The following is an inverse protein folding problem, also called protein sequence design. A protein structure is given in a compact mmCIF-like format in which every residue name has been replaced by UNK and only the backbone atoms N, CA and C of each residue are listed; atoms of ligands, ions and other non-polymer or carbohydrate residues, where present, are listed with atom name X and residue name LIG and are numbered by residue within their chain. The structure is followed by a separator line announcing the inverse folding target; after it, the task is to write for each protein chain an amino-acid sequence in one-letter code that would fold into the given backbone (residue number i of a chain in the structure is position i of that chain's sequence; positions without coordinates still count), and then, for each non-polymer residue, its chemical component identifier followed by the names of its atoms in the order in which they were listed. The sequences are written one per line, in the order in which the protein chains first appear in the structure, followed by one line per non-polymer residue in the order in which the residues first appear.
data_IF_353995778152
#
_entry.id   IF_353995778152
#
_cell.length_a   1.000
_cell.length_b   1.000
_cell.length_c   1.000
_cell.angle_alpha   90.00
_cell.angle_beta   90.00
_cell.angle_gamma   90.00
#
_symmetry.space_group_name_H-M   'P 1'
#
loop_
_entity.id
_entity.type
_entity.pdbx_description
1 polymer ?
#
# COMPACT_ATOMS: atom_id res chain seq x y z
N UNK A 1 -26.44 -31.52 16.13
CA UNK A 1 -25.86 -30.19 15.43
C UNK A 1 -25.78 -28.71 16.25
N UNK A 2 -24.67 -28.11 15.42
CA UNK A 2 -23.91 -27.92 14.15
C UNK A 2 -22.36 -27.78 14.73
N UNK A 3 -21.68 -28.28 14.41
CA UNK A 3 -20.18 -27.98 14.11
C UNK A 3 -19.62 -26.63 13.33
N UNK A 4 -19.54 -25.59 14.14
CA UNK A 4 -18.99 -24.30 12.78
C UNK A 4 -16.95 -25.25 13.08
N UNK A 5 -17.14 -25.64 11.53
CA UNK A 5 -15.63 -25.57 11.34
C UNK A 5 -15.01 -23.80 10.90
N UNK A 6 -14.31 -23.54 12.33
CA UNK A 6 -13.04 -22.61 12.16
C UNK A 6 -12.20 -22.48 10.93
N UNK A 7 -12.53 -22.21 9.77
CA UNK A 7 -11.34 -22.26 8.80
C UNK A 7 -10.68 -21.20 8.87
N UNK A 8 -10.17 -20.61 10.43
CA UNK A 8 -8.78 -20.15 10.38
C UNK A 8 -7.76 -19.79 9.45
N UNK A 9 -7.94 -18.87 8.59
CA UNK A 9 -6.62 -17.82 8.10
C UNK A 9 -6.29 -16.94 8.91
N UNK A 10 -5.65 -16.79 9.64
CA UNK A 10 -4.80 -16.17 10.03
C UNK A 10 -3.88 -15.75 9.05
N UNK A 11 -4.01 -14.19 8.58
CA UNK A 11 -3.02 -13.64 7.45
C UNK A 11 -2.13 -13.54 8.75
N UNK A 12 -0.60 -14.39 8.38
CA UNK A 12 0.60 -14.27 8.62
C UNK A 12 1.30 -12.97 8.55
N UNK A 13 1.80 -12.37 9.68
CA UNK A 13 2.52 -11.21 9.94
C UNK A 13 3.80 -11.17 8.40
N UNK A 14 4.26 -12.39 8.39
CA UNK A 14 4.88 -12.94 7.12
C UNK A 14 4.68 -12.57 5.69
N UNK A 15 3.31 -12.26 5.78
CA UNK A 15 2.39 -11.95 4.27
C UNK A 15 2.93 -10.84 4.02
N UNK A 16 3.15 -9.74 4.96
CA UNK A 16 3.33 -8.11 4.96
C UNK A 16 4.90 -8.60 4.34
N UNK A 17 5.83 -9.11 5.05
CA UNK A 17 7.21 -8.88 4.84
C UNK A 17 7.33 -10.51 4.74
N UNK A 18 8.02 -11.13 3.74
CA UNK A 18 9.49 -12.09 3.67
C UNK A 18 10.70 -12.29 5.21
N UNK A 19 10.30 -13.28 5.93
CA UNK A 19 11.80 -13.46 7.00
C UNK A 19 12.54 -13.89 5.59
N UNK A 20 13.78 -12.44 5.63
CA UNK A 20 15.06 -12.79 5.06
C UNK A 20 15.23 -14.29 5.80
N UNK A 21 15.38 -15.24 5.33
CA UNK A 21 15.92 -16.16 6.44
C UNK A 21 17.42 -16.56 5.89
N UNK A 22 18.41 -15.71 6.71
CA UNK A 22 20.10 -16.08 7.20
C UNK A 22 20.28 -17.30 6.71
N UNK A 23 20.18 -18.27 6.10
CA UNK A 23 20.67 -19.67 5.79
C UNK A 23 22.00 -20.52 7.08
N UNK A 24 21.88 -20.50 8.04
CA UNK A 24 22.80 -21.40 8.68
C UNK A 24 22.21 -22.90 8.16
N UNK A 25 23.42 -22.94 7.16
CA UNK A 25 23.15 -24.42 7.07
C UNK A 25 23.43 -25.45 8.06
N UNK A 26 22.46 -26.42 8.78
CA UNK A 26 23.25 -27.45 9.18
C UNK A 26 22.65 -28.86 8.17
N UNK A 27 23.40 -29.68 8.01
CA UNK A 27 23.18 -30.95 6.85
C UNK A 27 22.92 -31.87 7.81
N UNK A 28 21.23 -32.65 7.37
CA UNK A 28 21.24 -34.03 7.84
C UNK A 28 20.55 -34.69 6.71
N UNK A 29 21.11 -35.91 6.50
CA UNK A 29 20.90 -36.88 5.25
C UNK A 29 19.21 -37.43 5.28
N UNK A 30 18.85 -37.38 3.75
CA UNK A 30 18.12 -38.67 3.01
C UNK A 30 17.42 -39.65 3.89
N UNK A 31 16.03 -39.27 2.83
CA UNK A 31 15.45 -40.53 2.33
C UNK A 31 13.87 -40.35 2.04
N UNK A 32 13.52 -40.71 0.55
CA UNK A 32 11.88 -41.67 0.53
C UNK A 32 11.57 -40.87 -0.82
N UNK A 33 10.95 -41.32 -1.99
CA UNK A 33 10.75 -40.91 -3.20
C UNK A 33 9.90 -41.12 -3.53
N UNK A 34 8.58 -40.85 -3.83
CA UNK A 34 7.49 -40.93 -4.93
C UNK A 34 7.25 -39.91 -5.57
N UNK A 35 7.18 -40.41 -7.29
CA UNK A 35 7.09 -39.84 -8.85
C UNK A 35 5.38 -39.51 -8.65
N UNK A 36 5.35 -38.19 -9.08
CA UNK A 36 3.87 -37.58 -9.49
C UNK A 36 4.44 -37.13 -10.89
N UNK A 37 3.59 -37.23 -11.74
CA UNK A 37 4.00 -36.59 -13.45
C UNK A 37 3.68 -34.85 -13.04
N UNK A 38 3.96 -34.28 -13.33
CA UNK A 38 4.09 -32.39 -13.44
C UNK A 38 3.81 -31.75 -14.79
N UNK A 39 3.16 -31.48 -15.81
CA UNK A 39 3.15 -31.29 -16.57
C UNK A 39 3.63 -29.98 -17.01
N UNK A 40 4.68 -30.26 -18.24
CA UNK A 40 5.93 -29.09 -18.05
C UNK A 40 5.17 -27.70 -18.66
N UNK A 41 4.86 -26.58 -18.17
CA UNK A 41 4.57 -25.76 -18.66
C UNK A 41 5.86 -24.40 -19.86
N UNK A 42 5.58 -23.59 -20.74
CA UNK A 42 6.32 -23.29 -21.51
C UNK A 42 7.45 -22.21 -20.59
N UNK A 43 8.91 -22.54 -20.59
CA UNK A 43 9.77 -21.82 -20.05
C UNK A 43 10.33 -20.30 -21.16
N UNK A 44 9.29 -19.43 -20.84
CA UNK A 44 9.57 -18.17 -21.63
C UNK A 44 11.63 -17.35 -20.88
N UNK A 45 12.55 -18.08 -21.33
CA UNK A 45 13.67 -17.27 -20.86
C UNK A 45 13.66 -16.17 -21.61
N UNK A 46 13.53 -15.34 -20.57
CA UNK A 46 13.67 -14.01 -20.66
C UNK A 46 15.08 -13.94 -19.66
N UNK A 47 16.32 -14.23 -20.61
CA UNK A 47 17.35 -13.72 -20.21
C UNK A 47 18.13 -12.27 -19.68
N UNK A 48 17.55 -11.81 -18.89
CA UNK A 48 17.80 -10.80 -18.01
C UNK A 48 19.31 -11.30 -17.25
N UNK A 49 20.76 -10.92 -17.86
CA UNK A 49 21.51 -11.17 -16.68
C UNK A 49 22.13 -9.70 -15.77
N UNK A 50 21.58 -10.02 -14.84
CA UNK A 50 21.49 -9.03 -13.62
C UNK A 50 23.15 -9.56 -13.26
N UNK A 51 23.78 -9.09 -13.44
CA UNK A 51 25.18 -8.88 -12.67
C UNK A 51 25.51 -8.54 -11.41
N UNK A 52 24.47 -9.13 -10.43
CA UNK A 52 23.95 -8.84 -9.00
C UNK A 52 24.66 -9.55 -8.11
N UNK A 53 26.03 -8.65 -7.55
CA UNK A 53 25.92 -9.41 -6.21
C UNK A 53 24.98 -9.13 -5.46
N UNK A 54 24.39 -10.04 -5.10
CA UNK A 54 22.60 -9.67 -3.76
C UNK A 54 23.45 -8.95 -2.64
N UNK A 55 22.65 -8.37 -2.24
CA UNK A 55 22.68 -7.77 -1.14
C UNK A 55 23.09 -8.37 0.26
N UNK A 56 24.35 -8.52 0.90
CA UNK A 56 24.51 -9.01 2.03
C UNK A 56 23.60 -9.01 3.36
N UNK A 57 23.55 -9.82 4.37
CA UNK A 57 23.07 -9.37 5.42
C UNK A 57 23.51 -8.05 6.28
N UNK A 58 24.68 -7.83 6.26
CA UNK A 58 25.51 -7.04 6.64
C UNK A 58 24.64 -5.45 6.31
N UNK A 59 24.67 -5.84 5.02
CA UNK A 59 24.12 -4.34 3.81
C UNK A 59 23.19 -4.20 4.41
N UNK A 60 22.12 -4.85 4.49
CA UNK A 60 20.39 -4.57 4.72
C UNK A 60 20.38 -4.39 6.14
N UNK A 61 21.45 -4.91 7.39
CA UNK A 61 21.41 -4.16 8.78
C UNK A 61 22.01 -2.95 8.80
N UNK A 62 23.01 -2.33 7.86
CA UNK A 62 23.32 -1.23 7.88
C UNK A 62 22.12 -0.20 7.28
N UNK A 63 21.86 -0.64 6.48
CA UNK A 63 20.70 0.10 6.16
C UNK A 63 19.60 0.18 7.01
N UNK A 64 19.13 -0.73 7.97
CA UNK A 64 18.27 -0.78 8.72
C UNK A 64 18.97 0.23 9.92
N UNK A 65 20.20 0.42 10.34
CA UNK A 65 20.29 0.97 11.21
C UNK A 65 20.65 2.53 10.77
N UNK A 66 20.51 2.82 9.47
CA UNK A 66 20.78 4.21 9.07
C UNK A 66 19.20 4.73 9.46
N UNK A 67 18.47 3.72 8.44
CA UNK A 67 16.44 4.56 8.41
C UNK A 67 16.27 4.77 10.35
N UNK A 68 17.01 3.62 11.01
CA UNK A 68 16.42 3.79 12.41
C UNK A 68 16.71 5.45 13.03
N UNK A 69 18.79 5.56 12.77
CA UNK A 69 18.74 6.50 13.16
C UNK A 69 18.07 8.38 12.74
N UNK A 70 17.62 7.40 10.81
CA UNK A 70 16.37 8.92 10.51
C UNK A 70 15.48 8.91 11.38
N UNK A 71 14.87 8.07 11.64
CA UNK A 71 13.48 8.34 12.79
C UNK A 71 13.74 8.93 13.46
N UNK A 72 14.45 8.50 14.71
CA UNK A 72 15.35 9.40 15.86
C UNK A 72 15.40 10.62 15.38
N UNK A 73 16.27 11.09 14.25
CA UNK A 73 16.32 12.32 14.06
C UNK A 73 15.44 13.14 13.59
N UNK A 74 14.30 12.63 12.86
CA UNK A 74 12.93 13.07 12.26
C UNK A 74 12.10 13.33 13.53
N UNK A 75 11.89 12.34 14.47
CA UNK A 75 11.03 12.42 15.79
C UNK A 75 11.62 13.54 16.81
N UNK A 76 13.01 13.97 16.90
CA UNK A 76 13.51 14.93 17.39
C UNK A 76 13.39 16.60 16.92
N UNK A 77 13.27 16.50 15.74
CA UNK A 77 12.88 17.74 14.67
C UNK A 77 11.00 18.22 14.74
N UNK A 78 10.16 17.32 14.58
CA UNK A 78 8.91 17.28 14.23
C UNK A 78 7.92 17.32 15.60
N UNK A 79 7.47 18.41 16.07
CA UNK A 79 6.91 18.31 17.08
C UNK A 79 5.22 18.41 16.91
N UNK A 80 5.20 19.69 16.11
CA UNK A 80 3.61 20.28 16.13
C UNK A 80 3.45 19.87 15.02
N UNK A 81 3.74 18.78 13.79
CA UNK A 81 2.78 18.74 12.37
C UNK A 81 3.83 17.26 11.99
N UNK A 82 2.98 16.87 10.87
CA UNK A 82 3.43 15.65 10.20
C UNK A 82 4.82 16.21 9.14
N UNK A 83 5.94 14.89 9.05
CA UNK A 83 6.74 15.75 7.88
C UNK A 83 6.13 15.18 6.76
N UNK A 84 6.73 16.38 5.66
CA UNK A 84 5.72 16.05 4.13
C UNK A 84 6.73 16.06 3.42
N UNK A 85 7.63 16.66 3.25
CA UNK A 85 8.93 16.54 2.68
C UNK A 85 10.18 17.76 3.06
N UNK A 86 11.49 16.93 2.69
CA UNK A 86 12.36 17.21 3.71
C UNK A 86 13.14 18.07 2.72
N UNK A 87 14.05 19.10 3.13
CA UNK A 87 15.35 20.05 2.01
C UNK A 87 16.28 19.00 2.09
N UNK A 88 16.62 19.02 0.89
CA UNK A 88 17.91 17.64 0.58
C UNK A 88 19.49 18.26 0.64
N UNK A 89 19.77 19.63 1.11
CA UNK A 89 20.48 19.98 1.50
C UNK A 89 20.99 20.68 3.11
N UNK A 90 19.52 20.51 3.71
CA UNK A 90 19.64 20.84 5.22
C UNK A 90 18.94 19.70 5.91
N UNK A 91 18.27 18.89 5.14
CA UNK A 91 17.51 17.72 6.12
C UNK A 91 16.26 18.57 6.77
N UNK A 92 15.94 19.42 6.65
CA UNK A 92 14.87 19.83 7.61
C UNK A 92 13.24 19.68 6.69
N UNK A 93 12.72 19.31 7.63
CA UNK A 93 11.08 18.82 7.10
C UNK A 93 10.49 20.26 7.36
N UNK A 94 9.58 20.51 6.10
CA UNK A 94 9.11 21.20 6.29
C UNK A 94 6.80 20.16 6.44
N UNK A 95 6.52 20.36 7.77
CA UNK A 95 5.41 19.78 8.05
C UNK A 95 3.95 20.13 7.62
N UNK A 96 3.29 18.98 8.11
CA UNK A 96 2.07 19.45 7.92
C UNK A 96 0.79 19.24 9.32
N UNK A 97 0.36 20.18 9.73
CA UNK A 97 -0.51 19.54 11.08
C UNK A 97 -0.84 18.82 11.27
N UNK A 98 -2.38 18.89 10.05
CA UNK A 98 -3.90 17.57 10.21
C UNK A 98 -2.57 16.69 9.31
N UNK A 99 -1.18 16.52 8.81
CA UNK A 99 -0.98 15.53 8.16
C UNK A 99 -1.59 15.67 6.75
N UNK A 100 -0.79 16.03 5.70
CA UNK A 100 -1.41 15.80 3.82
C UNK A 100 -1.28 14.46 3.84
N UNK A 101 -1.57 14.07 2.61
CA UNK A 101 -1.64 12.55 2.23
C UNK A 101 -0.72 12.11 2.21
N UNK A 102 0.43 12.56 2.60
CA UNK A 102 1.75 12.10 3.88
C UNK A 102 1.64 11.14 5.02
N UNK A 103 0.70 11.70 6.09
CA UNK A 103 1.09 11.68 7.44
C UNK A 103 1.11 10.54 8.14
N UNK A 104 0.11 9.86 7.26
CA UNK A 104 0.33 8.14 7.65
C UNK A 104 1.74 7.77 7.16
N UNK A 105 2.77 8.00 6.69
CA UNK A 105 4.04 7.53 6.34
C UNK A 105 5.02 7.69 7.18
N UNK A 106 4.66 8.84 7.98
CA UNK A 106 5.76 8.92 8.96
C UNK A 106 5.14 7.77 10.47
N UNK A 107 3.66 7.54 10.72
CA UNK A 107 3.42 6.53 11.48
C UNK A 107 3.88 5.59 11.10
N UNK A 108 3.91 4.96 9.59
CA UNK A 108 4.38 4.11 8.96
C UNK A 108 5.34 3.52 9.56
N UNK A 109 6.18 4.27 9.53
CA UNK A 109 8.06 3.56 9.90
C UNK A 109 8.29 4.37 11.16
N UNK A 110 7.22 4.56 11.99
CA UNK A 110 7.44 4.60 13.61
C UNK A 110 7.26 3.06 13.82
N UNK A 111 5.38 2.52 13.00
CA UNK A 111 5.22 0.77 13.42
C UNK A 111 5.89 0.02 13.01
N UNK A 112 6.83 0.48 11.87
CA UNK A 112 7.66 -0.53 11.34
C UNK A 112 8.73 -0.71 12.01
N UNK A 113 9.52 0.50 12.73
CA UNK A 113 10.53 0.67 13.93
C UNK A 113 10.28 0.10 14.79
N UNK A 114 9.20 -0.03 15.50
CA UNK A 114 8.84 -0.63 16.90
C UNK A 114 8.67 -2.44 16.42
N UNK A 115 8.53 -2.81 15.11
CA UNK A 115 8.23 -3.80 15.23
C UNK A 115 9.36 -4.52 14.90
N UNK A 116 10.46 -3.75 14.23
CA UNK A 116 11.92 -4.45 13.98
C UNK A 116 12.81 -4.51 14.98
N UNK A 117 12.69 -3.02 15.91
CA UNK A 117 13.44 -3.29 17.48
C UNK A 117 12.35 -3.78 18.72
N UNK A 118 11.43 -3.87 18.78
CA UNK A 118 10.37 -4.27 20.04
C UNK A 118 11.03 -3.33 21.00
N UNK A 119 11.03 -2.07 20.83
CA UNK A 119 11.61 -0.89 21.58
C UNK A 119 10.13 -0.19 21.67
N UNK A 120 10.05 0.28 23.14
CA UNK A 120 8.48 0.84 22.94
C UNK A 120 8.90 2.52 22.87
N UNK A 121 9.81 2.95 22.73
CA UNK A 121 9.52 4.25 22.30
C UNK A 121 9.35 4.67 20.81
N UNK A 122 9.87 3.84 20.21
CA UNK A 122 8.65 4.29 18.32
C UNK A 122 7.14 3.61 18.64
N UNK A 123 7.12 2.70 19.65
CA UNK A 123 5.68 2.72 19.24
C UNK A 123 5.13 3.50 20.12
N UNK A 124 5.54 4.23 21.04
CA UNK A 124 4.80 5.88 21.81
C UNK A 124 4.94 6.70 20.71
N UNK A 125 5.96 6.84 20.36
CA UNK A 125 5.65 8.04 18.92
C UNK A 125 4.73 7.75 18.26
N UNK A 126 4.43 5.96 17.45
CA UNK A 126 3.68 5.54 16.17
C UNK A 126 2.16 6.08 16.68
N UNK A 127 2.03 5.88 18.41
CA UNK A 127 0.75 5.87 18.45
C UNK A 127 0.23 7.26 18.59
N UNK A 128 0.94 7.81 19.28
CA UNK A 128 1.49 9.15 19.72
C UNK A 128 0.79 10.30 17.99
N UNK A 129 1.19 9.88 17.07
CA UNK A 129 1.21 10.51 15.88
C UNK A 129 -0.23 9.86 14.88
N UNK A 130 -0.58 8.63 15.37
CA UNK A 130 -2.07 8.00 15.07
C UNK A 130 -3.70 8.25 15.37
N UNK A 131 -2.77 8.83 16.79
CA UNK A 131 -4.01 9.38 17.56
C UNK A 131 -4.34 11.19 16.72
N UNK A 132 -3.25 11.63 16.39
CA UNK A 132 -3.48 12.93 15.27
C UNK A 132 -4.44 12.49 13.95
N UNK A 133 -4.44 11.42 13.23
CA UNK A 133 -4.84 11.64 12.22
C UNK A 133 -6.44 11.32 12.13
N UNK A 134 -6.90 10.86 13.65
CA UNK A 134 -8.41 10.76 13.88
C UNK A 134 -9.43 11.72 13.10
N UNK A 135 -8.97 12.96 13.19
CA UNK A 135 -9.41 14.10 12.73
C UNK A 135 -9.47 13.94 11.10
N UNK A 136 -9.33 13.47 10.71
CA UNK A 136 -8.80 12.67 8.98
C UNK A 136 -9.57 11.89 8.52
N UNK A 137 -10.40 11.14 9.31
CA UNK A 137 -11.68 9.77 9.27
C UNK A 137 -12.37 10.61 8.17
N UNK A 138 -13.12 12.17 8.27
CA UNK A 138 -14.05 12.57 7.58
C UNK A 138 -13.43 13.39 6.55
N UNK A 139 -12.51 13.84 6.12
CA UNK A 139 -11.95 14.26 5.23
C UNK A 139 -12.56 14.30 3.81
N UNK A 140 -12.95 15.10 3.19
CA UNK A 140 -13.48 14.62 1.69
C UNK A 140 -11.96 14.49 0.56
N UNK A 141 -11.45 13.61 1.01
CA UNK A 141 -10.08 12.84 0.16
C UNK A 141 -10.19 11.24 -0.14
N UNK A 142 -9.60 11.04 -0.91
CA UNK A 142 -9.47 9.48 -1.15
C UNK A 142 -8.08 8.80 -0.58
N UNK A 143 -7.13 10.35 -0.12
CA UNK A 143 -6.35 9.73 0.11
C UNK A 143 -6.44 9.46 1.71
N UNK A 144 -7.56 9.78 2.39
CA UNK A 144 -7.38 9.05 3.83
C UNK A 144 -7.16 7.14 3.46
N UNK A 145 -7.50 6.56 2.55
CA UNK A 145 -6.93 5.31 2.43
C UNK A 145 -5.29 5.30 2.72
N UNK A 146 -4.29 6.05 2.55
CA UNK A 146 -3.33 6.09 3.07
C UNK A 146 -2.86 6.32 4.43
N UNK A 147 -3.33 7.83 4.74
CA UNK A 147 -3.45 8.31 6.46
C UNK A 147 -3.79 6.57 7.33
N UNK A 148 -5.02 6.06 7.29
CA UNK A 148 -5.48 4.82 7.95
C UNK A 148 -4.62 3.46 7.47
N UNK A 149 -4.62 3.30 6.55
CA UNK A 149 -3.57 2.47 6.00
C UNK A 149 -2.05 2.32 6.76
N UNK A 150 -1.36 3.32 6.26
CA UNK A 150 0.38 3.27 6.99
C UNK A 150 -0.09 3.98 7.97
N UNK A 151 -0.66 4.55 8.92
CA UNK A 151 -0.84 5.43 9.93
C UNK A 151 -1.15 4.42 10.91
N UNK A 152 -2.60 3.54 11.06
CA UNK A 152 -2.91 2.93 11.77
C UNK A 152 -3.03 1.21 11.35
N UNK A 153 -3.70 0.52 10.32
CA UNK A 153 -3.58 -0.32 10.38
C UNK A 153 -2.29 -1.08 10.39
N UNK A 154 -1.10 -0.54 10.09
CA UNK A 154 -0.02 -1.21 10.54
C UNK A 154 0.25 -1.84 11.58
N UNK A 155 -0.11 -0.55 12.98
CA UNK A 155 0.14 -1.05 14.09
C UNK A 155 -1.13 -1.53 15.11
N UNK A 156 -1.85 -2.23 14.12
CA UNK A 156 -2.90 -3.22 14.59
C UNK A 156 -2.78 -4.60 13.91
N UNK A 157 -1.94 -4.70 12.65
CA UNK A 157 -1.38 -5.94 11.91
C UNK A 157 -0.31 -6.75 12.83
N UNK A 158 0.78 -5.78 13.10
CA UNK A 158 2.31 -5.80 13.18
C UNK A 158 2.41 -5.65 14.89
N UNK A 159 1.75 -5.43 15.62
CA UNK A 159 1.75 -5.24 16.73
C UNK A 159 0.55 -5.42 18.11
N UNK A 160 -0.50 -5.98 17.12
CA UNK A 160 -1.96 -6.20 17.92
C UNK A 160 -2.46 -4.96 18.69
N UNK A 161 -2.26 -4.05 18.38
CA UNK A 161 -2.43 -2.42 19.06
C UNK A 161 -3.84 -2.31 19.16
N UNK A 162 -4.41 -2.35 20.37
CA UNK A 162 -6.00 -2.10 20.18
C UNK A 162 -6.81 -0.67 20.13
N UNK A 163 -5.91 0.60 20.27
CA UNK A 163 -5.98 1.83 19.51
C UNK A 163 -5.53 1.64 18.29
N UNK A 164 -4.50 1.74 18.10
CA UNK A 164 -4.41 1.71 16.33
C UNK A 164 -5.46 1.20 15.54
N UNK A 165 -5.88 -0.31 16.22
CA UNK A 165 -6.72 -1.47 15.47
C UNK A 165 -8.42 -0.45 15.66
N UNK A 166 -8.79 0.61 16.40
CA UNK A 166 -9.83 1.24 16.81
C UNK A 166 -10.10 2.41 15.91
N UNK A 167 -8.96 3.05 15.74
CA UNK A 167 -8.40 4.23 14.61
C UNK A 167 -8.42 3.89 12.77
N UNK A 168 -8.01 3.06 13.30
CA UNK A 168 -8.48 1.90 11.80
C UNK A 168 -9.76 2.03 10.89
N UNK A 169 -10.26 1.76 11.87
CA UNK A 169 -11.48 0.91 11.97
C UNK A 169 -12.49 2.44 11.18
N UNK A 170 -12.11 3.71 12.10
CA UNK A 170 -12.73 4.63 11.98
C UNK A 170 -12.59 5.81 10.65
N UNK A 171 -11.09 5.20 10.45
CA UNK A 171 -10.80 5.56 9.26
C UNK A 171 -11.50 5.01 7.79
N UNK A 172 -11.29 3.62 8.19
CA UNK A 172 -12.12 2.37 7.11
C UNK A 172 -13.79 3.01 7.14
N UNK A 173 -14.53 3.14 8.52
CA UNK A 173 -16.05 3.29 7.91
C UNK A 173 -16.24 5.14 7.40
N UNK A 174 -14.91 6.08 7.56
CA UNK A 174 -15.17 7.33 6.98
C UNK A 174 -15.04 7.46 6.22
N UNK A 175 -13.81 6.29 4.97
CA UNK A 175 -13.56 6.18 4.09
C UNK A 175 -14.95 5.66 2.64
N UNK A 176 -15.78 4.46 3.73
CA UNK A 176 -16.38 3.71 3.06
C UNK A 176 -17.86 4.60 2.82
N UNK A 177 -17.93 5.46 3.31
CA UNK A 177 -19.33 6.55 3.16
C UNK A 177 -18.91 7.47 2.26
N UNK A 178 -17.56 7.57 1.51
CA UNK A 178 -16.99 8.23 -0.12
C UNK A 178 -17.60 7.58 -1.27
N UNK A 179 -17.88 6.13 -1.10
CA UNK A 179 -18.17 5.41 -2.17
C UNK A 179 -19.20 5.38 -3.21
N UNK A 180 -18.54 5.87 -4.67
CA UNK A 180 -19.67 6.15 -5.32
C UNK A 180 -19.83 4.66 -6.48
N UNK A 181 -20.87 4.04 -5.83
CA UNK A 181 -21.37 2.71 -6.70
C UNK A 181 -22.01 2.72 -7.83
N UNK A 182 -22.20 4.02 -8.46
CA UNK A 182 -22.26 4.03 -9.70
C UNK A 182 -21.08 4.07 -10.16
N UNK A 183 -20.03 4.84 -9.83
CA UNK A 183 -18.40 4.31 -10.51
C UNK A 183 -18.04 3.70 -10.23
N UNK A 184 -18.79 2.57 -9.20
CA UNK A 184 -17.72 1.43 -8.70
C UNK A 184 -16.35 1.59 -8.23
N UNK A 185 -16.46 3.09 -7.72
CA UNK A 185 -14.77 3.20 -7.11
C UNK A 185 -15.46 4.77 -6.00
N UNK A 186 -14.00 4.94 -5.08
CA UNK A 186 -13.73 5.93 -4.32
C UNK A 186 -13.43 7.41 -5.23
N UNK A 187 -13.94 8.41 -5.68
CA UNK A 187 -13.77 9.63 -5.99
C UNK A 187 -12.22 10.12 -4.94
N UNK A 188 -11.52 11.11 -6.37
CA UNK A 188 -10.82 12.14 -5.10
C UNK A 188 -11.02 12.72 -4.65
N UNK A 189 -12.24 13.27 -4.01
CA UNK A 189 -12.61 14.24 -3.41
C UNK A 189 -12.43 15.67 -3.67
N UNK A 190 -12.81 16.81 -3.07
CA UNK A 190 -13.00 18.14 -3.16
C UNK A 190 -11.44 18.70 -2.11
N UNK A 191 -10.93 17.93 -1.15
CA UNK A 191 -10.12 18.19 -0.33
C UNK A 191 -8.54 17.81 -0.94
N UNK A 192 -8.57 16.95 -2.12
CA UNK A 192 -7.73 16.51 -2.72
C UNK A 192 -6.43 17.48 -3.03
N UNK A 193 -4.97 17.61 -2.59
CA UNK A 193 -4.10 18.41 -3.32
C UNK A 193 -3.60 18.17 -4.32
N UNK A 194 -4.39 17.96 -5.36
CA UNK A 194 -3.79 18.01 -6.95
C UNK A 194 -4.31 19.02 -7.65
N UNK A 195 -4.24 19.14 -8.76
CA UNK A 195 -4.53 20.34 -10.25
C UNK A 195 -6.07 19.99 -10.46
N UNK A 196 -6.69 18.37 -10.77
CA UNK A 196 -8.12 17.76 -10.74
C UNK A 196 -8.25 17.73 -9.50
N UNK A 197 -9.37 18.17 -8.90
CA UNK A 197 -10.01 17.66 -7.69
C UNK A 197 -11.17 17.48 -8.13
N UNK A 198 -12.14 16.75 -7.20
CA UNK A 198 -13.87 16.27 -6.76
C UNK A 198 -14.49 14.76 -6.89
N UNK A 199 -15.56 15.03 -7.51
CA UNK A 199 -15.96 13.40 -7.48
C UNK A 199 -15.89 12.89 -8.67
N UNK A 200 -15.84 13.64 -9.25
CA UNK A 200 -15.53 12.48 -10.81
C UNK A 200 -14.10 12.15 -11.13
N UNK A 201 -12.66 12.50 -10.12
CA UNK A 201 -11.74 12.62 -10.81
C UNK A 201 -11.41 11.12 -9.93
N UNK A 202 -10.49 10.63 -10.47
CA UNK A 202 -10.14 9.10 -9.87
C UNK A 202 -8.16 9.09 -10.17
N UNK A 203 -7.33 8.85 -9.35
CA UNK A 203 -5.81 8.65 -9.23
C UNK A 203 -5.41 7.44 -9.15
N UNK A 204 -4.67 6.84 -9.45
CA UNK A 204 -3.40 5.18 -9.35
C UNK A 204 -2.84 5.42 -8.21
N UNK A 205 -2.53 6.00 -7.35
CA UNK A 205 -1.98 6.58 -6.28
C UNK A 205 -3.03 5.19 -5.25
N UNK A 206 -4.55 5.62 -5.19
CA UNK A 206 -5.30 5.27 -4.18
C UNK A 206 -5.66 3.55 -4.45
N UNK A 207 -5.22 2.95 -5.23
CA UNK A 207 -5.22 0.98 -5.21
C UNK A 207 -4.80 0.69 -4.26
N UNK A 208 -3.61 1.10 -3.38
CA UNK A 208 -2.64 -0.04 -2.01
C UNK A 208 -4.13 0.75 -0.92
N UNK A 209 -4.35 2.02 -0.98
CA UNK A 209 -5.25 2.24 0.75
C UNK A 209 -6.38 1.54 0.60
N UNK A 210 -7.05 0.90 -0.48
CA UNK A 210 -7.81 0.06 -0.56
C UNK A 210 -8.04 -1.27 0.47
N UNK A 211 -6.58 -1.73 0.58
CA UNK A 211 -6.14 -2.53 1.33
C UNK A 211 -6.42 -2.62 2.71
N UNK A 212 -6.94 -1.45 3.42
CA UNK A 212 -7.31 -0.85 4.39
C UNK A 212 -8.96 -1.85 4.80
N UNK A 213 -9.83 -1.55 3.51
CA UNK A 213 -11.44 -1.98 3.79
C UNK A 213 -11.19 -3.08 3.57
N UNK A 214 -10.45 -4.22 3.03
CA UNK A 214 -10.39 -5.60 2.73
C UNK A 214 -10.06 -6.10 4.36
N UNK A 215 -9.18 -5.28 4.92
CA UNK A 215 -9.09 -5.78 6.69
C UNK A 215 -10.47 -5.06 7.40
N UNK A 216 -10.74 -4.08 7.36
CA UNK A 216 -11.89 -4.03 8.23
C UNK A 216 -12.87 -4.50 7.95
N UNK A 217 -12.96 -4.99 6.54
CA UNK A 217 -14.16 -5.73 6.38
C UNK A 217 -14.55 -6.95 7.15
N UNK A 218 -13.05 -8.03 7.47
CA UNK A 218 -13.04 -8.85 8.44
C UNK A 218 -13.59 -8.84 10.12
N UNK A 219 -12.59 -7.51 10.17
CA UNK A 219 -12.69 -6.89 11.96
C UNK A 219 -14.03 -6.30 12.16
N UNK A 220 -15.08 -5.44 11.16
CA UNK A 220 -16.09 -5.00 11.59
C UNK A 220 -17.02 -5.75 11.46
N UNK A 221 -16.90 -6.75 10.45
CA UNK A 221 -18.03 -7.57 10.17
C UNK A 221 -18.84 -7.46 9.25
N UNK A 222 -17.85 -6.68 8.24
CA UNK A 222 -18.72 -5.74 7.24
C UNK A 222 -18.67 -6.36 5.25
N UNK A 223 -19.03 -7.08 5.21
CA UNK A 223 -18.42 -7.70 4.02
C UNK A 223 -18.51 -6.71 2.79
N UNK A 224 -19.57 -5.52 2.93
CA UNK A 224 -19.52 -5.11 2.16
C UNK A 224 -18.25 -4.43 1.41
N UNK A 225 -17.50 -3.79 2.79
CA UNK A 225 -16.34 -2.87 2.33
C UNK A 225 -15.32 -3.77 1.51
N UNK A 226 -15.09 -4.88 1.69
CA UNK A 226 -13.99 -5.82 0.94
C UNK A 226 -14.82 -5.72 -0.74
N UNK A 227 -15.70 -5.90 -0.76
CA UNK A 227 -16.55 -5.64 -2.37
C UNK A 227 -16.28 -4.10 -2.91
N UNK A 228 -16.16 -2.86 -2.39
CA UNK A 228 -16.05 -1.76 -2.26
C UNK A 228 -14.84 -1.73 -2.50
N UNK A 229 -13.67 -2.27 -1.84
CA UNK A 229 -12.59 -2.65 -2.01
C UNK A 229 -11.87 -3.12 -3.21
N UNK A 230 -12.55 -4.14 -4.16
CA UNK A 230 -12.38 -5.07 -5.45
C UNK A 230 -13.05 -3.79 -6.27
N UNK A 231 -14.14 -3.86 -6.03
CA UNK A 231 -14.17 -2.96 -7.15
C UNK A 231 -13.81 -1.94 -7.12
N UNK A 232 -13.55 -0.85 -6.60
CA UNK A 232 -12.42 0.18 -6.57
C UNK A 232 -11.36 -0.05 -7.41
N UNK A 233 -10.56 -0.73 -7.26
CA UNK A 233 -9.54 -1.39 -7.69
C UNK A 233 -9.30 -1.97 -8.97
N UNK A 234 -10.41 -3.00 -9.51
CA UNK A 234 -10.93 -3.22 -10.88
C UNK A 234 -11.44 -1.79 -11.63
N UNK A 235 -12.32 -1.06 -11.20
CA UNK A 235 -12.40 0.13 -11.64
C UNK A 235 -11.06 1.06 -12.63
N UNK A 236 -10.34 0.74 -11.74
CA UNK A 236 -8.74 1.33 -11.60
C UNK A 236 -8.23 1.24 -12.72
N UNK A 237 -8.49 -0.58 -13.05
CA UNK A 237 -7.39 -1.14 -14.15
C UNK A 237 -8.26 -0.65 -15.46
N UNK A 238 -9.56 -0.32 -15.56
CA UNK A 238 -9.84 0.60 -16.91
C UNK A 238 -9.74 2.19 -16.82
N UNK A 239 -9.41 2.60 -15.55
CA UNK A 239 -9.09 4.13 -15.60
C UNK A 239 -7.47 4.12 -16.02
N UNK A 240 -6.85 3.31 -15.33
CA UNK A 240 -5.56 3.84 -15.22
C UNK A 240 -4.43 2.97 -16.13
N UNK A 241 -4.60 1.73 -16.31
CA UNK A 241 -3.95 0.64 -17.23
C UNK A 241 -4.01 0.53 -18.86
N UNK A 242 -2.90 1.19 -18.69
CA UNK A 242 -3.08 0.60 -20.36
C UNK A 242 -3.00 -0.61 -21.16
N UNK A 243 -2.78 -0.95 -22.55
CA UNK A 243 -3.01 -2.52 -23.09
C UNK A 243 -1.19 -2.81 -22.76
N UNK A 244 -0.51 -2.15 -22.79
CA UNK A 244 1.23 -2.35 -22.79
C UNK A 244 1.83 -2.49 -21.83
N UNK A 245 0.37 -1.84 -20.72
CA UNK A 245 1.13 -2.47 -19.51
C UNK A 245 2.10 -1.17 -18.27
N UNK A 246 1.69 -0.09 -19.34
CA UNK A 246 2.05 1.29 -19.25
C UNK A 246 1.01 1.78 -17.82
N UNK A 247 1.22 2.96 -17.09
CA UNK A 247 0.04 3.60 -16.14
C UNK A 247 -0.23 5.20 -16.62
N UNK A 248 -0.87 5.63 -16.76
CA UNK A 248 -1.47 6.92 -16.69
C UNK A 248 -1.58 6.84 -15.52
N UNK A 249 -1.95 8.26 -14.57
CA UNK A 249 -1.65 8.50 -13.92
C UNK A 249 -3.16 8.78 -12.89
N UNK A 250 -3.78 9.56 -14.23
CA UNK A 250 -5.55 10.07 -13.34
C UNK A 250 -6.34 9.79 -14.77
N UNK A 251 -7.68 9.67 -14.03
CA UNK A 251 -9.02 9.27 -15.23
C UNK A 251 -9.64 10.48 -14.43
N UNK A 252 -10.53 11.27 -15.45
CA UNK A 252 -11.92 11.78 -14.74
C UNK A 252 -13.01 10.59 -15.41
N UNK A 253 -14.02 10.74 -14.79
CA UNK A 253 -15.24 9.65 -14.84
C UNK A 253 -16.90 10.73 -14.61
N UNK A 254 -17.95 10.33 -15.36
CA UNK A 254 -19.14 10.79 -15.21
C UNK A 254 -19.73 10.55 -13.77
N UNK A 255 -19.95 11.13 -12.59
CA UNK A 255 -19.90 10.64 -11.54
C UNK A 255 -21.36 10.30 -10.86
N UNK A 256 -22.32 10.53 -12.33
CA UNK A 256 -23.49 9.75 -12.52
C UNK A 256 -24.33 8.53 -12.96
N UNK A 257 -22.98 8.33 -14.10
CA UNK A 257 -22.77 6.88 -14.54
C UNK A 257 -21.68 6.23 -14.76
N UNK A 258 -20.70 6.70 -13.97
CA UNK A 258 -19.72 5.96 -13.94
C UNK A 258 -18.72 6.00 -15.07
N UNK A 259 -18.95 6.92 -16.42
CA UNK A 259 -18.76 6.33 -18.02
C UNK A 259 -17.24 7.58 -17.85
N UNK A 260 -15.99 6.63 -18.70
CA UNK A 260 -14.90 7.59 -18.15
C UNK A 260 -14.91 8.42 -19.51
N UNK A 261 -14.34 9.36 -18.89
CA UNK A 261 -14.45 10.93 -19.73
C UNK A 261 -12.93 11.27 -20.23
N UNK A 262 -11.91 10.89 -19.54
CA UNK A 262 -10.61 11.18 -20.34
C UNK A 262 -9.51 10.06 -19.62
N UNK A 263 -8.40 10.04 -19.61
CA UNK A 263 -7.16 9.99 -18.68
C UNK A 263 -6.01 11.00 -19.18
N UNK A 264 -5.27 11.58 -17.69
CA UNK A 264 -4.89 12.94 -18.09
C UNK A 264 -3.48 12.73 -16.81
N UNK A 265 -2.56 13.62 -16.73
CA UNK A 265 -1.74 13.99 -15.59
C UNK A 265 -1.39 14.93 -15.21
N UNK A 266 -0.92 15.67 -13.62
CA UNK A 266 -0.52 16.73 -13.29
C UNK A 266 0.60 16.49 -12.74
N UNK A 267 1.36 15.17 -12.67
CA UNK A 267 2.71 14.96 -12.32
C UNK A 267 4.00 14.71 -13.28
N UNK A 268 3.24 13.91 -14.23
CA UNK A 268 4.00 13.34 -15.81
C UNK A 268 4.29 14.66 -16.65
N UNK A 269 4.89 14.61 -17.77
CA UNK A 269 5.44 15.22 -18.65
C UNK A 269 4.23 15.36 -19.56
N UNK A 270 3.52 14.42 -20.08
CA UNK A 270 2.29 14.60 -21.19
C UNK A 270 1.71 13.60 -20.31
N UNK A 271 -0.13 13.70 -21.14
CA UNK A 271 -1.28 12.85 -20.59
C UNK A 271 -0.80 11.17 -21.50
N UNK A 272 0.14 11.15 -22.43
CA UNK A 272 0.05 10.35 -23.08
C UNK A 272 1.74 9.50 -22.32
N UNK A 273 2.38 10.07 -21.61
CA UNK A 273 3.31 9.72 -20.89
C UNK A 273 3.15 8.64 -19.47
N UNK A 274 4.15 8.12 -19.02
CA UNK A 274 3.84 7.28 -17.94
C UNK A 274 4.72 8.28 -16.82
N UNK A 275 4.30 8.32 -15.89
CA UNK A 275 4.58 9.21 -14.67
C UNK A 275 5.48 7.78 -13.85
N UNK A 276 6.55 8.02 -13.52
CA UNK A 276 7.60 6.54 -12.98
C UNK A 276 6.94 6.56 -11.91
N UNK A 277 6.44 6.90 -10.80
CA UNK A 277 5.46 6.99 -9.61
C UNK A 277 4.08 6.26 -9.82
N UNK A 278 3.28 6.84 -10.34
CA UNK A 278 2.21 6.09 -11.29
C UNK A 278 2.21 4.49 -11.61
N UNK A 279 3.82 4.41 -12.04
CA UNK A 279 3.72 3.20 -12.74
C UNK A 279 3.77 2.14 -11.20
N UNK A 280 4.65 3.24 -10.33
CA UNK A 280 5.30 2.25 -9.00
C UNK A 280 4.16 1.97 -8.34
N UNK A 281 3.03 2.86 -8.01
CA UNK A 281 1.90 2.47 -7.49
C UNK A 281 1.09 1.53 -8.02
N UNK A 282 0.62 1.48 -9.43
CA UNK A 282 0.37 0.55 -9.66
C UNK A 282 0.77 -1.68 -9.38
N UNK A 283 2.28 -1.03 -9.78
CA UNK A 283 3.19 -2.13 -9.11
C UNK A 283 2.75 -2.93 -7.47
N UNK A 284 2.95 -1.62 -6.78
CA UNK A 284 2.65 -1.86 -5.50
C UNK A 284 1.19 -2.37 -4.74
N UNK A 285 0.52 -1.65 -5.34
CA UNK A 285 -1.45 -1.44 -5.16
C UNK A 285 -2.24 -2.85 -5.71
N UNK A 286 -1.66 -3.09 -6.84
CA UNK A 286 -2.05 -4.48 -7.48
C UNK A 286 -1.88 -5.90 -6.68
N UNK A 287 0.03 -5.46 -6.29
CA UNK A 287 0.21 -6.58 -5.29
C UNK A 287 -0.14 -6.89 -3.97
N UNK A 288 -0.30 -5.58 -3.56
CA UNK A 288 -1.23 -5.39 -2.13
C UNK A 288 -2.37 -5.66 -2.54
N UNK A 289 -3.01 -5.53 -3.49
CA UNK A 289 -4.36 -6.26 -3.21
C UNK A 289 -4.52 -7.49 -3.57
N UNK A 290 -3.80 -7.99 -4.65
CA UNK A 290 -3.55 -9.01 -4.81
C UNK A 290 -3.88 -10.32 -3.15
N UNK A 291 -2.65 -9.84 -2.57
CA UNK A 291 -1.89 -10.01 -0.94
C UNK A 291 -3.09 -10.56 -0.65
N UNK A 292 -4.12 -9.10 -0.26
CA UNK A 292 -5.35 -8.97 1.19
C UNK A 292 -6.35 -9.60 0.26
N UNK A 293 -6.81 -9.96 -0.94
CA UNK A 293 -8.09 -10.64 -1.41
C UNK A 293 -7.93 -11.91 -2.00
N UNK A 294 -6.83 -12.27 -2.21
CA UNK A 294 -6.52 -13.82 -3.28
C UNK A 294 -6.94 -13.26 -4.95
N UNK A 295 -7.31 -12.56 -5.27
CA UNK A 295 -8.04 -12.65 -6.47
C UNK A 295 -6.51 -12.43 -7.51
N UNK A 296 -6.80 -13.40 -8.51
CA UNK A 296 -5.78 -13.11 -9.29
C UNK A 296 -5.50 -12.50 -10.22
N UNK A 297 -6.49 -11.90 -10.60
CA UNK A 297 -6.72 -10.38 -11.80
C UNK A 297 -5.55 -9.26 -11.26
N UNK A 298 -5.91 -8.84 -10.17
CA UNK A 298 -5.05 -8.36 -9.57
C UNK A 298 -3.28 -8.58 -9.64
N UNK A 299 -2.85 -9.72 -9.35
CA UNK A 299 -1.50 -10.39 -9.27
C UNK A 299 -1.38 -10.44 -10.99
N UNK A 300 -2.00 -10.68 -12.09
CA UNK A 300 -1.73 -10.13 -13.26
C UNK A 300 -1.72 -8.74 -13.89
N UNK A 301 -2.16 -7.96 -13.22
CA UNK A 301 -1.90 -6.42 -13.62
C UNK A 301 -0.40 -6.03 -12.96
N UNK A 302 -0.37 -6.22 -11.61
CA UNK A 302 1.11 -6.26 -11.02
C UNK A 302 2.31 -7.04 -11.61
N UNK A 303 2.10 -7.88 -12.40
CA UNK A 303 2.88 -8.79 -13.01
C UNK A 303 2.97 -7.95 -14.53
N UNK A 304 2.17 -7.60 -14.96
CA UNK A 304 2.30 -6.63 -16.36
C UNK A 304 2.89 -5.40 -16.14
N UNK A 305 2.40 -4.44 -15.30
CA UNK A 305 2.91 -3.36 -14.73
C UNK A 305 4.61 -3.73 -14.40
N UNK A 306 5.31 -4.25 -13.68
CA UNK A 306 6.54 -4.74 -13.28
C UNK A 306 6.92 -5.17 -14.54
N UNK A 307 6.53 -5.72 -15.39
CA UNK A 307 7.20 -6.43 -16.68
C UNK A 307 7.65 -4.70 -17.62
N UNK A 308 6.76 -4.17 -17.66
CA UNK A 308 6.63 -2.93 -18.43
C UNK A 308 7.92 -2.34 -17.78
N UNK A 309 7.70 -1.78 -16.38
CA UNK A 309 8.76 -1.29 -15.76
C UNK A 309 9.76 -1.66 -16.26
N UNK A 310 10.46 -3.14 -15.55
CA UNK A 310 11.78 -3.50 -15.54
C UNK A 310 12.26 -3.27 -17.53
N UNK A 311 11.18 -3.20 -18.56
CA UNK A 311 11.59 -3.19 -19.86
C UNK A 311 12.11 -1.82 -19.72
N UNK A 312 11.83 -0.75 -19.49
CA UNK A 312 11.83 0.72 -19.49
C UNK A 312 12.27 1.41 -18.62
N UNK A 313 12.81 1.05 -17.34
CA UNK A 313 13.32 1.66 -16.14
C UNK A 313 15.18 1.79 -16.76
N UNK A 314 16.11 2.94 -16.52
CA UNK A 314 16.96 2.70 -16.75
C UNK A 314 18.38 1.96 -15.93
#
# INVERSE_FOLDING_TARGET
MSSALSVGMAIDPAVLFPRVRGTARRDAARRGATRRDTVALPTWRFGLVYDTCPMSARDWDAALQRMLGRIVATGGQVTDGFPHYGDPATGRWTTSPAGDWTGGFWNGLCWLAAHATGKDPYREWALAWTERLRSRATSDTVFRGFLFYYGALLGAVLLGDPRARAIALEGAAGWARSYNARAGAFPLGAEAKVSDVGHGEANIDTVQGAALLVWAAREAGEPTWRQMAISHTRRHIEFCIRSDGSVCQSASFDPGTGAMLRRYTHKGIRDDSTWARAQAWAIVGYTLMHRWTGERDFLDVAVRTADWWLAHAP
#
